data_IF_797806115293
#
_entry.id   IF_797806115293
#
_cell.length_a   1.000
_cell.length_b   1.000
_cell.length_c   1.000
_cell.angle_alpha   90.00
_cell.angle_beta   90.00
_cell.angle_gamma   90.00
#
_symmetry.space_group_name_H-M   'P 1'
#
loop_
_entity.id
_entity.type
_entity.pdbx_description
1 polymer ?
#
# COMPACT_ATOMS: atom_id res chain seq x y z
N UNK A 1 2.66 -31.63 -4.01
CA UNK A 1 2.44 -31.27 -4.83
C UNK A 1 1.04 -30.10 -4.87
N UNK A 2 0.17 -29.97 -3.88
CA UNK A 2 -0.78 -29.42 -3.80
C UNK A 2 -1.11 -27.71 -3.40
N UNK A 3 0.29 -27.33 -3.42
CA UNK A 3 0.80 -26.02 -3.03
C UNK A 3 0.94 -24.75 -4.22
N UNK A 4 1.28 -25.59 -5.21
CA UNK A 4 1.29 -24.65 -6.42
C UNK A 4 0.35 -24.12 -6.90
N UNK A 5 -0.40 -25.06 -7.41
CA UNK A 5 -1.88 -25.21 -7.89
C UNK A 5 -2.80 -23.77 -7.45
N UNK A 6 -2.75 -23.72 -5.76
CA UNK A 6 -3.57 -22.78 -4.92
C UNK A 6 -3.13 -21.43 -5.69
N UNK A 7 -1.68 -21.43 -5.26
CA UNK A 7 -0.74 -20.08 -5.92
C UNK A 7 -1.26 -19.51 -7.24
N UNK A 8 -0.82 -20.36 -8.04
CA UNK A 8 -1.69 -19.97 -9.57
C UNK A 8 -2.61 -19.49 -9.80
N UNK A 9 -3.70 -20.24 -8.90
CA UNK A 9 -4.96 -19.61 -9.20
C UNK A 9 -5.59 -17.87 -8.46
N UNK A 10 -4.88 -18.28 -7.06
CA UNK A 10 -4.98 -17.11 -6.78
C UNK A 10 -4.17 -15.85 -6.67
N UNK A 11 -3.27 -15.93 -7.38
CA UNK A 11 -2.47 -14.78 -8.21
C UNK A 11 -3.43 -14.83 -9.61
N UNK A 12 -3.94 -16.08 -10.27
CA UNK A 12 -4.92 -15.13 -11.76
C UNK A 12 -5.63 -14.93 -11.12
N UNK A 13 -6.52 -15.02 -10.18
CA UNK A 13 -8.27 -14.69 -9.25
C UNK A 13 -7.40 -13.07 -9.16
N UNK A 14 -6.38 -13.13 -8.73
CA UNK A 14 -6.36 -11.64 -7.86
C UNK A 14 -6.18 -10.28 -9.48
N UNK A 15 -5.09 -10.59 -10.54
CA UNK A 15 -5.03 -10.16 -11.20
C UNK A 15 -6.11 -9.86 -12.11
N UNK A 16 -6.89 -10.61 -12.21
CA UNK A 16 -8.62 -10.32 -13.17
C UNK A 16 -9.21 -9.28 -12.20
N UNK A 17 -9.75 -9.51 -11.15
CA UNK A 17 -10.21 -8.58 -10.08
C UNK A 17 -9.58 -7.03 -10.37
N UNK A 18 -8.16 -6.97 -10.23
CA UNK A 18 -7.31 -5.65 -10.47
C UNK A 18 -7.76 -5.32 -11.71
N UNK A 19 -8.00 -6.19 -12.75
CA UNK A 19 -7.97 -5.33 -14.35
C UNK A 19 -9.49 -5.34 -14.29
N UNK A 20 -10.31 -6.23 -13.74
CA UNK A 20 -11.74 -5.31 -13.79
C UNK A 20 -12.62 -4.30 -12.77
N UNK A 21 -11.61 -4.17 -11.54
CA UNK A 21 -12.58 -3.41 -10.64
C UNK A 21 -11.10 -2.18 -10.24
N UNK A 22 -9.99 -2.38 -10.55
CA UNK A 22 -9.32 -0.85 -10.30
C UNK A 22 -9.22 0.10 -11.25
N UNK A 23 -9.52 0.98 -10.58
CA UNK A 23 -9.71 2.70 -11.39
C UNK A 23 -8.82 3.17 -10.27
N UNK A 24 -7.74 4.15 -10.62
CA UNK A 24 -7.41 5.29 -9.89
C UNK A 24 -8.08 6.38 -10.03
N UNK A 25 -9.04 7.18 -8.96
CA UNK A 25 -9.60 8.49 -9.35
C UNK A 25 -8.41 9.44 -8.28
N UNK A 26 -7.87 10.72 -9.57
CA UNK A 26 -6.49 11.30 -9.01
C UNK A 26 -7.76 13.11 -9.32
N UNK A 27 -7.44 13.49 -8.57
CA UNK A 27 -7.83 14.85 -8.27
C UNK A 27 -6.92 15.57 -8.24
N UNK A 28 -6.44 17.16 -8.88
CA UNK A 28 -5.16 17.73 -8.98
C UNK A 28 -5.82 19.13 -9.22
N UNK A 29 -5.57 20.17 -8.35
CA UNK A 29 -5.96 21.70 -8.45
C UNK A 29 -4.75 22.05 -8.91
N UNK A 30 -4.95 22.81 -10.01
CA UNK A 30 -4.77 22.86 -11.27
C UNK A 30 -5.20 24.86 -10.95
N UNK A 31 -4.32 25.84 -11.65
CA UNK A 31 -4.28 27.35 -11.78
C UNK A 31 -6.10 27.48 -11.90
N UNK A 32 -6.69 27.09 -12.82
CA UNK A 32 -8.23 27.54 -13.47
C UNK A 32 -9.40 26.41 -13.09
N UNK A 33 -8.92 25.74 -11.96
CA UNK A 33 -9.80 24.60 -11.15
C UNK A 33 -9.01 23.23 -10.96
N UNK A 34 -10.39 22.78 -10.52
CA UNK A 34 -9.60 20.92 -10.03
C UNK A 34 -10.14 19.96 -11.24
N UNK A 35 -8.99 19.73 -11.41
CA UNK A 35 -8.97 18.36 -12.75
C UNK A 35 -9.42 16.93 -12.07
N UNK A 36 -9.53 16.08 -12.60
CA UNK A 36 -10.18 15.32 -12.11
C UNK A 36 -9.86 13.84 -13.42
N UNK A 37 -9.01 12.92 -13.11
CA UNK A 37 -8.49 11.61 -14.32
C UNK A 37 -9.19 10.28 -13.40
N UNK A 38 -9.27 9.74 -14.36
CA UNK A 38 -10.21 8.05 -14.00
C UNK A 38 -9.02 7.42 -14.72
N UNK A 39 -8.29 6.64 -14.07
CA UNK A 39 -7.43 5.49 -14.67
C UNK A 39 -7.13 4.10 -14.81
N UNK A 40 -7.56 3.44 -15.75
CA UNK A 40 -7.21 1.93 -15.82
C UNK A 40 -5.80 1.32 -15.54
N UNK A 41 -5.03 1.37 -14.41
CA UNK A 41 -3.60 0.92 -14.07
C UNK A 41 -3.16 -0.18 -15.15
N UNK A 42 -3.99 -1.39 -15.43
CA UNK A 42 -3.75 -2.62 -15.98
C UNK A 42 -4.23 -2.75 -16.91
N UNK A 43 -4.67 -2.33 -18.43
CA UNK A 43 -5.48 -2.49 -19.81
C UNK A 43 -5.56 -3.93 -19.83
N UNK A 44 -4.01 -4.39 -19.70
CA UNK A 44 -3.87 -5.62 -20.46
C UNK A 44 -3.39 -6.86 -19.69
N UNK A 45 -3.72 -7.65 -19.78
CA UNK A 45 -3.19 -9.21 -18.70
C UNK A 45 -3.14 -9.91 -19.94
N UNK A 46 -2.00 -10.93 -19.91
CA UNK A 46 -2.02 -12.19 -20.49
C UNK A 46 -1.39 -13.03 -19.19
N UNK A 47 -2.23 -14.44 -19.94
CA UNK A 47 -1.92 -15.54 -19.19
C UNK A 47 -1.75 -16.82 -19.87
N UNK A 48 -1.77 -18.11 -19.72
CA UNK A 48 -2.43 -19.68 -20.11
C UNK A 48 -2.30 -20.86 -19.14
N UNK A 49 -2.54 -21.60 -19.57
CA UNK A 49 -2.89 -22.42 -18.69
C UNK A 49 -1.87 -23.68 -18.58
N UNK A 50 -1.18 -23.63 -19.39
CA UNK A 50 -0.19 -24.49 -19.45
C UNK A 50 1.20 -23.64 -19.39
N UNK A 51 1.81 -23.27 -18.87
CA UNK A 51 2.68 -22.30 -17.84
C UNK A 51 2.50 -21.26 -16.84
N UNK A 52 3.43 -21.16 -16.34
CA UNK A 52 2.83 -20.15 -14.81
C UNK A 52 3.48 -18.44 -15.41
N UNK A 53 3.71 -18.36 -16.20
CA UNK A 53 4.02 -17.07 -16.69
C UNK A 53 2.43 -16.00 -17.25
N UNK A 54 2.88 -15.18 -16.31
CA UNK A 54 1.31 -14.05 -16.46
C UNK A 54 2.49 -12.86 -16.46
N UNK A 55 1.83 -11.95 -17.63
CA UNK A 55 2.28 -10.56 -18.50
C UNK A 55 1.01 -9.74 -18.14
N UNK A 56 1.59 -8.84 -17.52
CA UNK A 56 0.95 -7.09 -17.00
C UNK A 56 1.34 -6.37 -17.99
N UNK A 57 0.78 -5.38 -18.47
CA UNK A 57 0.88 -3.96 -19.04
C UNK A 57 0.43 -2.76 -18.01
N UNK A 58 1.02 -2.12 -17.05
CA UNK A 58 0.67 -0.77 -16.72
C UNK A 58 0.11 0.36 -17.88
N UNK A 59 -0.64 0.36 -17.82
CA UNK A 59 -0.86 2.05 -18.51
C UNK A 59 -0.21 3.08 -18.30
N UNK A 60 0.26 4.15 -19.62
CA UNK A 60 1.35 4.70 -19.31
C UNK A 60 0.99 6.01 -18.30
N UNK A 61 -0.50 6.05 -17.92
CA UNK A 61 -1.08 7.28 -17.34
C UNK A 61 -0.72 7.16 -15.60
N UNK A 62 -0.61 5.48 -15.40
CA UNK A 62 -0.06 5.39 -13.89
C UNK A 62 1.33 5.44 -13.27
N UNK A 63 2.29 5.69 -14.95
CA UNK A 63 3.66 5.64 -14.64
C UNK A 63 4.31 6.56 -14.16
N UNK A 64 3.88 8.00 -14.18
CA UNK A 64 4.49 8.91 -13.04
C UNK A 64 3.73 9.15 -11.90
N UNK A 65 2.85 8.52 -11.29
CA UNK A 65 2.82 7.85 -9.95
C UNK A 65 3.47 6.54 -9.01
N UNK A 66 3.57 5.77 -9.93
CA UNK A 66 4.59 4.82 -9.74
C UNK A 66 5.80 5.16 -9.45
N UNK A 67 6.53 5.95 -10.32
CA UNK A 67 7.90 6.64 -10.03
C UNK A 67 7.91 7.37 -9.03
N UNK A 68 6.46 8.67 -8.89
CA UNK A 68 6.88 9.16 -7.75
C UNK A 68 6.71 8.14 -6.01
N UNK A 69 6.23 7.23 -6.19
CA UNK A 69 6.58 6.03 -5.11
C UNK A 69 7.63 5.57 -4.93
N UNK A 70 8.59 5.82 -6.06
CA UNK A 70 10.55 5.37 -6.13
C UNK A 70 11.25 6.27 -5.59
N UNK A 71 10.59 7.32 -5.69
CA UNK A 71 11.31 8.77 -5.15
C UNK A 71 11.19 9.29 -4.02
N UNK A 72 9.94 9.37 -3.77
CA UNK A 72 9.45 9.46 -2.09
C UNK A 72 9.59 8.48 -1.11
N UNK A 73 11.05 7.99 -0.59
CA UNK A 73 11.68 7.16 0.27
C UNK A 73 11.15 6.34 0.73
N UNK A 74 10.04 5.29 0.29
CA UNK A 74 9.80 4.04 0.93
C UNK A 74 9.69 2.70 -0.05
N UNK A 75 11.22 2.57 0.33
CA UNK A 75 11.51 1.22 -0.21
C UNK A 75 11.35 0.06 0.35
N UNK A 76 9.95 -0.21 0.38
CA UNK A 76 9.85 -1.86 0.78
C UNK A 76 10.66 -2.85 -0.14
N UNK A 77 11.05 -4.02 0.98
CA UNK A 77 11.40 -5.36 0.45
C UNK A 77 10.28 -5.77 -0.08
N UNK A 78 9.82 -6.01 -1.42
CA UNK A 78 8.81 -7.21 -1.39
C UNK A 78 9.20 -8.15 -0.70
N UNK A 79 9.99 -9.06 -0.20
CA UNK A 79 10.13 -10.00 0.57
C UNK A 79 9.74 -9.71 1.69
N UNK A 80 9.79 -8.55 2.66
CA UNK A 80 9.15 -8.50 3.42
C UNK A 80 7.59 -8.33 3.67
N UNK A 81 7.35 -7.97 2.96
CA UNK A 81 5.46 -7.73 2.57
C UNK A 81 5.02 -9.33 1.90
N UNK A 82 5.67 -9.83 1.56
CA UNK A 82 5.22 -11.29 1.17
C UNK A 82 5.44 -12.33 2.11
N UNK A 83 5.70 -11.52 4.20
CA UNK A 83 5.37 -12.73 5.32
C UNK A 83 4.79 -11.83 5.57
N UNK A 84 3.76 -10.74 5.48
CA UNK A 84 2.32 -10.31 6.22
C UNK A 84 1.38 -10.70 5.03
N UNK A 85 0.54 -11.73 5.90
CA UNK A 85 -0.72 -12.25 5.74
C UNK A 85 -1.72 -11.60 5.62
N UNK A 86 -1.93 -10.44 6.44
CA UNK A 86 -3.24 -9.51 6.89
C UNK A 86 -3.11 -8.22 6.28
N UNK A 87 -4.19 -7.36 5.37
CA UNK A 87 -4.43 -6.61 4.99
C UNK A 87 -4.10 -5.26 6.01
N UNK A 88 -4.45 -5.55 7.62
CA UNK A 88 -4.14 -4.65 8.04
C UNK A 88 -2.32 -4.53 8.46
N UNK A 89 -1.73 -5.60 8.43
CA UNK A 89 -0.35 -5.84 8.52
C UNK A 89 0.09 -5.01 7.63
N UNK A 90 -0.03 -5.22 6.57
CA UNK A 90 0.11 -4.48 5.00
C UNK A 90 0.56 -2.96 5.24
N UNK A 91 -0.49 -2.50 5.83
CA UNK A 91 -0.90 -0.92 5.82
C UNK A 91 -0.42 -0.42 7.10
N UNK A 92 -0.22 -0.95 8.44
CA UNK A 92 0.51 -0.79 9.32
C UNK A 92 2.02 -1.26 9.20
N UNK A 93 2.77 -1.59 8.46
CA UNK A 93 4.43 -2.14 8.21
C UNK A 93 4.57 -0.71 7.10
N UNK A 94 3.53 -0.66 5.94
CA UNK A 94 3.67 1.02 5.28
C UNK A 94 3.87 2.18 6.07
N UNK A 95 3.07 2.43 6.71
CA UNK A 95 2.79 3.62 7.90
C UNK A 95 4.20 3.43 8.83
N UNK A 96 5.08 2.42 9.37
CA UNK A 96 5.47 2.19 10.33
C UNK A 96 7.23 2.70 9.73
N UNK A 97 7.07 1.83 7.96
CA UNK A 97 8.37 2.22 7.22
C UNK A 97 8.09 3.52 6.75
N UNK A 98 7.10 4.40 6.47
CA UNK A 98 7.38 5.50 5.96
C UNK A 98 8.06 6.64 6.77
N UNK A 99 7.32 6.47 8.24
CA UNK A 99 8.34 7.12 9.15
C UNK A 99 9.88 6.47 9.41
N UNK A 100 10.01 5.22 9.73
CA UNK A 100 11.26 5.20 9.82
C UNK A 100 12.22 5.61 8.86
N UNK A 101 11.97 5.86 7.63
CA UNK A 101 12.72 6.44 6.67
C UNK A 101 12.87 7.68 7.03
N UNK A 102 12.12 8.56 6.95
CA UNK A 102 12.04 10.03 7.60
C UNK A 102 12.97 10.03 8.75
N UNK A 103 13.01 8.88 9.81
CA UNK A 103 14.27 9.08 10.87
C UNK A 103 15.28 9.15 10.34
N UNK A 104 15.17 7.96 9.33
CA UNK A 104 16.80 7.60 8.85
C UNK A 104 17.28 8.76 7.70
N UNK A 105 16.37 9.06 7.21
CA UNK A 105 16.81 10.38 6.66
C UNK A 105 17.53 11.52 7.16
N UNK A 106 16.48 12.20 8.20
CA UNK A 106 16.99 13.70 8.80
C UNK A 106 17.78 13.15 10.01
N UNK A 107 18.11 11.90 10.60
CA UNK A 107 18.73 11.78 11.59
C UNK A 107 20.55 11.32 10.93
N UNK A 108 20.46 11.29 9.71
CA UNK A 108 22.18 11.38 9.15
C UNK A 108 22.23 12.69 8.14
N UNK A 109 21.31 13.45 7.87
CA UNK A 109 21.59 14.53 6.76
C UNK A 109 21.08 15.89 7.75
N UNK A 110 20.48 16.03 8.66
CA UNK A 110 19.85 17.05 9.59
C UNK A 110 18.59 17.95 9.01
N UNK A 111 18.68 18.72 9.49
CA UNK A 111 17.64 19.75 8.79
C UNK A 111 16.16 19.62 10.25
N UNK A 112 16.14 19.20 10.78
CA UNK A 112 14.99 18.67 11.84
C UNK A 112 15.44 19.36 12.96
N UNK A 113 14.26 19.59 13.94
CA UNK A 113 14.75 19.34 15.64
C UNK A 113 14.86 17.92 15.83
N UNK A 114 15.60 18.21 17.11
CA UNK A 114 15.72 16.77 17.91
C UNK A 114 14.25 15.85 18.11
N UNK A 115 13.54 16.48 18.54
CA UNK A 115 12.31 16.27 18.94
C UNK A 115 11.07 15.52 17.66
N UNK A 116 11.65 16.07 16.75
CA UNK A 116 10.92 16.15 15.58
C UNK A 116 10.87 14.64 15.13
N UNK A 117 12.62 14.74 14.77
CA UNK A 117 13.48 13.31 14.43
C UNK A 117 12.80 12.32 15.40
N UNK A 118 13.06 12.57 16.69
CA UNK A 118 12.27 11.64 17.65
C UNK A 118 10.83 11.06 17.50
N UNK A 119 10.35 11.97 17.23
CA UNK A 119 8.64 11.73 16.88
C UNK A 119 8.86 10.76 15.44
N UNK A 120 9.65 10.58 14.72
CA UNK A 120 9.44 9.80 13.17
C UNK A 120 10.22 7.95 13.61
N UNK A 121 10.92 8.17 15.15
CA UNK A 121 11.36 6.71 15.29
C UNK A 121 10.35 5.88 16.13
N UNK A 122 9.72 7.40 16.96
CA UNK A 122 8.40 6.83 18.08
C UNK A 122 6.91 7.35 17.54
N UNK A 123 6.63 6.86 16.52
CA UNK A 123 5.63 7.63 15.69
C UNK A 123 4.00 7.40 16.47
N UNK A 124 3.52 8.80 16.69
CA UNK A 124 1.71 8.24 17.05
C UNK A 124 0.98 8.37 16.01
N UNK A 125 -0.18 7.72 16.26
CA UNK A 125 -1.85 8.04 15.47
C UNK A 125 -2.43 7.71 16.46
N UNK A 126 -3.16 8.92 15.83
CA UNK A 126 -4.93 9.17 16.45
C UNK A 126 -5.50 7.71 16.11
N UNK A 127 -6.38 7.36 16.87
CA UNK A 127 -7.07 6.12 16.96
C UNK A 127 -8.13 6.51 15.49
N UNK A 128 -8.57 7.89 15.41
CA UNK A 128 -9.03 7.98 13.83
C UNK A 128 -8.94 8.04 12.99
N UNK A 129 -7.55 8.23 12.40
CA UNK A 129 -6.42 7.75 11.71
C UNK A 129 -6.57 7.03 11.39
N UNK A 130 -5.84 6.23 12.20
CA UNK A 130 -5.89 4.40 11.91
C UNK A 130 -6.95 4.10 11.79
N UNK A 131 -8.26 4.32 11.60
CA UNK A 131 -9.61 3.16 11.01
C UNK A 131 -9.56 4.02 9.79
N UNK A 132 -8.86 5.04 9.79
CA UNK A 132 -9.18 5.69 8.05
C UNK A 132 -7.90 4.64 6.77
N UNK A 133 -6.94 4.37 7.92
CA UNK A 133 -5.67 4.18 6.55
C UNK A 133 -5.96 2.80 6.39
N UNK A 134 -6.81 2.45 7.84
CA UNK A 134 -7.09 0.38 7.65
C UNK A 134 -8.12 0.40 6.73
N UNK A 135 -9.18 1.68 6.50
CA UNK A 135 -10.47 1.83 6.09
C UNK A 135 -11.74 0.70 6.95
N UNK A 136 -11.44 0.76 8.26
CA UNK A 136 -12.34 0.20 9.01
C UNK A 136 -12.47 1.51 10.17
N UNK A 137 -13.16 2.65 9.86
CA UNK A 137 -14.44 3.62 10.20
C UNK A 137 -15.21 3.31 10.45
N UNK A 138 -15.98 2.38 9.69
CA UNK A 138 -17.27 1.60 9.91
C UNK A 138 -17.40 0.27 10.41
N UNK A 139 -16.43 0.08 10.91
CA UNK A 139 -15.71 -1.93 11.15
C UNK A 139 -15.50 -1.56 12.80
N UNK A 140 -15.76 -2.62 13.58
CA UNK A 140 -14.99 -2.86 14.76
C UNK A 140 -15.58 -1.41 15.75
N UNK A 141 -16.97 -1.50 15.80
CA UNK A 141 -17.46 0.02 16.30
C UNK A 141 -16.30 -0.01 17.84
N UNK A 142 -16.69 -1.06 18.87
CA UNK A 142 -15.29 -1.51 20.17
C UNK A 142 -14.03 -1.74 20.08
N UNK A 143 -13.83 -0.74 20.58
CA UNK A 143 -12.15 -0.73 20.51
C UNK A 143 -11.43 -1.57 20.98
N UNK A 144 -11.99 -2.39 21.61
CA UNK A 144 -12.06 -3.94 21.87
C UNK A 144 -11.23 -5.07 21.31
N UNK A 145 -12.54 -4.81 19.90
CA UNK A 145 -12.73 -5.65 18.83
C UNK A 145 -11.71 -5.15 17.70
N UNK A 146 -11.86 -3.95 17.59
CA UNK A 146 -10.89 -3.12 16.52
C UNK A 146 -9.14 -3.72 16.93
N UNK A 147 -8.65 -3.16 18.50
CA UNK A 147 -7.65 -3.64 18.61
C UNK A 147 -7.10 -5.55 18.50
N UNK A 148 -8.16 -6.01 18.47
CA UNK A 148 -8.21 -7.88 18.57
C UNK A 148 -7.43 -7.71 16.90
N UNK A 149 -8.50 -7.49 16.16
CA UNK A 149 -8.92 -8.13 14.47
C UNK A 149 -7.63 -7.03 13.47
N UNK A 150 -7.28 -5.71 14.35
CA UNK A 150 -6.62 -4.75 13.52
C UNK A 150 -5.24 -4.66 13.72
N UNK A 151 -4.75 -5.04 15.47
CA UNK A 151 -3.62 -4.56 15.86
C UNK A 151 -3.19 -6.24 16.39
N UNK A 152 -3.53 -6.51 17.07
CA UNK A 152 -3.13 -7.87 17.23
C UNK A 152 -2.93 -9.34 16.83
N UNK A 153 -3.84 -9.34 15.52
CA UNK A 153 -3.91 -10.30 14.31
C UNK A 153 -3.16 -10.11 13.72
N UNK A 154 -2.34 -8.76 13.49
CA UNK A 154 -1.41 -8.47 12.83
C UNK A 154 -0.09 -8.83 11.94
N UNK A 155 0.46 -10.27 12.72
CA UNK A 155 1.52 -11.28 13.08
C UNK A 155 1.82 -11.56 11.14
#
# INVERSE_FOLDING_TARGET
>A
EVASNSKHTQFKEAIEIMQKQAYFKIKSNKKLGIEYESIVPIPYVKWNDYNDEVTIQFSEHIMPYLINLKSEFTQYKISELQKLNSKYSIILYRWLSMNYNQYEHYSVKGGRRAEQVESYRNPSISVKELREITDTVNEYKEIYDFEKRVLKNSH
#
